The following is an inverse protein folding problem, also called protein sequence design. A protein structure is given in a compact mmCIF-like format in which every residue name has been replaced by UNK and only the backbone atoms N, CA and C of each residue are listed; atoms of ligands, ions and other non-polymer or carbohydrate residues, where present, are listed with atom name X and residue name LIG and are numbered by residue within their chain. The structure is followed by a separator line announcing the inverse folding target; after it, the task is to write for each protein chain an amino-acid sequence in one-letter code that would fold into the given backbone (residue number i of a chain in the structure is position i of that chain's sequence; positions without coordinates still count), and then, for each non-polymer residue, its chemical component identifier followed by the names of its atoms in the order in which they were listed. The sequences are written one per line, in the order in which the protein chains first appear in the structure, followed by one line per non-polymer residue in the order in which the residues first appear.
data_IF_297915014050
#
_entry.id   IF_297915014050
#
_cell.length_a   1.000
_cell.length_b   1.000
_cell.length_c   1.000
_cell.angle_alpha   90.00
_cell.angle_beta   90.00
_cell.angle_gamma   90.00
#
_symmetry.space_group_name_H-M   'P 1'
#
loop_
_entity.id
_entity.type
_entity.pdbx_description
1 polymer ?
#
# COMPACT_ATOMS: atom_id res chain seq x y z
N UNK A 1 -13.57 17.52 70.30
CA UNK A 1 -13.84 16.90 68.90
C UNK A 1 -13.45 15.54 69.39
N UNK A 2 -13.80 14.41 68.95
CA UNK A 2 -12.67 13.06 68.97
C UNK A 2 -12.90 12.28 67.30
N UNK A 3 -11.94 12.94 66.66
CA UNK A 3 -11.61 12.46 65.21
C UNK A 3 -11.03 10.96 65.08
N UNK A 4 -11.90 9.69 64.61
CA UNK A 4 -11.77 8.49 64.15
C UNK A 4 -10.43 8.57 63.44
N UNK A 5 -9.54 7.92 63.92
CA UNK A 5 -8.68 7.45 63.01
C UNK A 5 -9.28 6.18 61.79
N UNK A 6 -9.10 6.52 60.76
CA UNK A 6 -9.31 6.06 59.73
C UNK A 6 -8.01 4.79 59.89
N UNK A 7 -8.31 3.40 59.66
CA UNK A 7 -7.28 2.36 60.08
C UNK A 7 -7.09 2.31 58.56
N UNK A 8 -5.62 2.38 57.82
CA UNK A 8 -5.24 2.32 56.94
C UNK A 8 -4.53 0.32 56.56
N UNK A 9 -5.54 0.11 55.56
CA UNK A 9 -5.24 -1.42 55.35
C UNK A 9 -4.03 -1.72 54.50
N UNK A 10 -3.51 -1.91 55.17
CA UNK A 10 -1.62 -2.16 54.40
C UNK A 10 -1.98 -3.74 53.30
N UNK A 11 -1.76 -3.90 52.55
CA UNK A 11 -1.76 -4.80 51.48
C UNK A 11 -1.18 -5.99 52.13
N UNK A 12 -1.22 -7.15 52.43
CA UNK A 12 -0.56 -8.23 52.13
C UNK A 12 0.42 -9.02 51.58
N UNK A 13 2.06 -9.10 51.86
CA UNK A 13 2.72 -10.01 50.66
C UNK A 13 2.40 -10.87 50.37
N UNK A 14 1.19 -11.60 51.21
CA UNK A 14 0.75 -12.93 50.25
C UNK A 14 0.10 -12.67 48.96
N UNK A 15 -1.19 -11.49 49.52
CA UNK A 15 -1.65 -11.01 48.32
C UNK A 15 -1.12 -10.64 47.31
N UNK A 16 -0.27 -9.79 47.11
CA UNK A 16 1.15 -9.50 46.30
C UNK A 16 1.52 -10.70 45.25
N UNK A 17 2.12 -12.23 46.32
CA UNK A 17 2.12 -13.36 45.52
C UNK A 17 1.67 -13.51 45.07
N UNK A 18 0.07 -14.07 45.36
CA UNK A 18 -0.52 -14.89 44.11
C UNK A 18 -1.08 -14.28 43.22
N UNK A 19 -1.29 -12.51 43.06
CA UNK A 19 -0.99 -11.61 42.05
C UNK A 19 -0.65 -11.77 41.38
N UNK A 20 0.87 -11.45 41.50
CA UNK A 20 1.99 -12.07 40.66
C UNK A 20 2.19 -13.48 39.98
N UNK A 21 1.67 -14.12 40.41
CA UNK A 21 1.58 -15.83 40.38
C UNK A 21 1.09 -16.27 39.42
N UNK A 22 -0.81 -15.42 39.33
CA UNK A 22 -1.83 -15.61 38.44
C UNK A 22 -1.69 -14.95 37.12
N UNK A 23 -0.83 -13.29 37.39
CA UNK A 23 -0.52 -12.71 36.03
C UNK A 23 0.46 -13.56 35.22
N UNK A 24 1.33 -14.00 36.01
CA UNK A 24 2.92 -14.74 34.86
C UNK A 24 1.69 -15.93 34.50
N UNK A 25 0.80 -16.95 35.35
CA UNK A 25 0.25 -18.15 33.93
C UNK A 25 -0.65 -17.50 32.93
N UNK A 26 -1.00 -16.33 33.08
CA UNK A 26 -2.12 -15.97 32.40
C UNK A 26 -1.23 -15.10 31.69
N UNK A 27 -0.15 -14.00 31.35
CA UNK A 27 0.93 -13.85 30.53
C UNK A 27 1.49 -15.12 29.59
N UNK A 28 2.03 -16.25 30.25
CA UNK A 28 2.16 -17.35 29.58
C UNK A 28 1.23 -17.77 28.43
N UNK A 29 0.19 -17.96 28.33
CA UNK A 29 -0.88 -18.36 27.41
C UNK A 29 -1.00 -17.20 26.37
N UNK A 30 -1.30 -15.99 27.11
CA UNK A 30 -1.56 -15.11 26.43
C UNK A 30 -1.03 -14.60 25.08
N UNK A 31 0.59 -14.05 25.60
CA UNK A 31 1.36 -13.72 24.80
C UNK A 31 1.60 -14.08 24.23
N UNK A 32 2.09 -16.10 23.43
CA UNK A 32 2.10 -16.49 22.40
C UNK A 32 0.84 -16.31 21.24
N UNK A 33 -0.25 -16.02 21.57
CA UNK A 33 -1.62 -15.65 20.70
C UNK A 33 -1.62 -14.48 20.38
N UNK A 34 -1.25 -13.30 21.10
CA UNK A 34 -1.27 -12.22 20.35
C UNK A 34 -0.34 -11.99 19.34
N UNK A 35 1.05 -12.57 19.64
CA UNK A 35 2.04 -12.49 18.77
C UNK A 35 1.65 -13.04 17.05
N UNK A 36 0.87 -14.16 17.06
CA UNK A 36 0.42 -14.69 15.68
C UNK A 36 -1.04 -14.01 15.42
N UNK A 37 -1.17 -13.08 16.14
CA UNK A 37 -3.02 -12.42 15.87
C UNK A 37 -2.43 -11.29 14.95
N UNK A 38 -1.25 -10.55 15.90
CA UNK A 38 -0.45 -9.41 14.90
C UNK A 38 0.15 -9.53 13.79
N UNK A 39 0.82 -10.76 13.24
CA UNK A 39 1.22 -11.19 12.44
C UNK A 39 -0.02 -11.34 11.17
N UNK A 40 -0.93 -12.21 11.60
CA UNK A 40 -2.10 -12.65 10.66
C UNK A 40 -2.48 -10.70 10.49
N UNK A 41 -3.20 -9.97 11.51
CA UNK A 41 -3.37 -8.61 10.99
C UNK A 41 -2.66 -8.30 9.78
N UNK A 42 -1.26 -8.40 9.89
CA UNK A 42 -0.48 -7.65 8.59
C UNK A 42 -0.22 -8.64 7.76
N UNK A 43 -0.53 -9.30 7.53
CA UNK A 43 -0.45 -10.32 6.12
C UNK A 43 -1.57 -10.19 5.78
N UNK A 44 -3.19 -9.95 6.48
CA UNK A 44 -3.86 -9.60 5.93
C UNK A 44 -4.19 -8.16 5.26
N UNK A 45 -3.45 -7.08 5.84
CA UNK A 45 -3.43 -5.85 5.10
C UNK A 45 -2.98 -5.74 4.23
N UNK A 46 -1.42 -7.03 3.83
CA UNK A 46 -0.44 -6.61 2.81
C UNK A 46 -1.43 -7.34 1.82
N UNK A 47 -2.31 -8.81 1.85
CA UNK A 47 -3.01 -8.98 0.80
C UNK A 47 -4.15 -8.03 0.25
N UNK A 48 -4.80 -7.50 1.20
CA UNK A 48 -5.83 -6.29 0.65
C UNK A 48 -5.22 -5.39 -0.20
N UNK A 49 -4.04 -4.96 0.46
CA UNK A 49 -3.20 -3.91 -0.82
C UNK A 49 -3.16 -4.38 -2.04
N UNK A 50 -2.39 -5.53 -2.15
CA UNK A 50 -2.07 -5.92 -2.99
C UNK A 50 -3.15 -6.32 -4.07
N UNK A 51 -3.98 -6.75 -3.44
CA UNK A 51 -5.67 -6.75 -4.36
C UNK A 51 -6.10 -5.49 -5.01
N UNK A 52 -5.93 -4.91 -4.01
CA UNK A 52 -6.19 -3.12 -4.44
C UNK A 52 -5.27 -2.89 -5.40
N UNK A 53 -3.90 -2.50 -5.49
CA UNK A 53 -2.78 -2.16 -6.80
C UNK A 53 -3.36 -3.25 -8.23
N UNK A 54 -3.50 -4.13 -7.72
CA UNK A 54 -3.71 -5.17 -8.87
C UNK A 54 -4.61 -4.99 -9.25
N UNK A 55 -6.26 -4.41 -8.74
CA UNK A 55 -7.20 -3.91 -9.97
C UNK A 55 -6.76 -2.54 -10.10
N UNK A 56 -5.98 -1.84 -9.86
CA UNK A 56 -5.89 -0.78 -10.07
C UNK A 56 -5.54 -0.86 -11.54
N UNK A 57 -4.25 -1.68 -11.20
CA UNK A 57 -3.23 -1.98 -12.48
C UNK A 57 -4.43 -2.47 -13.96
N UNK A 58 -5.29 -3.30 -13.39
CA UNK A 58 -5.93 -3.61 -14.69
C UNK A 58 -7.18 -2.27 -15.06
N UNK A 59 -7.66 -2.03 -13.82
CA UNK A 59 -8.44 -0.55 -14.40
C UNK A 59 -8.04 0.34 -15.31
N UNK A 60 -6.68 0.33 -15.00
CA UNK A 60 -5.74 1.49 -15.75
C UNK A 60 -5.81 0.73 -17.49
N UNK A 61 -5.14 -0.33 -17.60
CA UNK A 61 -4.98 -0.88 -18.54
C UNK A 61 -6.70 -1.19 -19.09
N UNK A 62 -7.86 -1.27 -19.03
CA UNK A 62 -8.74 -1.65 -19.37
C UNK A 62 -9.15 -0.07 -19.53
N UNK A 63 -9.08 1.13 -18.95
CA UNK A 63 -9.90 2.42 -19.20
C UNK A 63 -8.86 2.83 -20.62
N UNK A 64 -7.33 2.53 -20.32
CA UNK A 64 -7.07 3.10 -22.07
C UNK A 64 -6.26 2.14 -22.73
N UNK A 65 -7.76 0.89 -23.18
CA UNK A 65 -7.37 -0.38 -24.23
C UNK A 65 -6.18 -0.99 -24.33
N UNK A 66 -5.72 -0.93 -23.28
CA UNK A 66 -4.05 -1.71 -23.35
C UNK A 66 -4.57 -3.16 -23.03
N UNK A 67 -3.89 -3.87 -23.72
CA UNK A 67 -3.60 -5.53 -23.27
C UNK A 67 -2.21 -5.73 -22.72
N UNK A 68 -1.48 -4.57 -22.78
CA UNK A 68 -0.06 -5.03 -22.37
C UNK A 68 0.88 -3.64 -21.85
N UNK A 69 1.39 -3.21 -21.22
CA UNK A 69 2.54 -2.36 -21.16
C UNK A 69 3.58 -2.06 -22.23
N UNK A 70 3.78 -1.45 -22.75
CA UNK A 70 4.88 -1.30 -23.95
C UNK A 70 5.77 -1.43 -22.68
N UNK A 71 5.82 -0.25 -21.89
CA UNK A 71 6.99 -0.27 -20.94
C UNK A 71 6.80 -0.72 -19.32
N UNK A 72 7.39 -1.09 -18.67
CA UNK A 72 7.26 -0.63 -17.50
C UNK A 72 8.58 -0.17 -16.40
N UNK A 73 8.28 0.68 -15.77
CA UNK A 73 9.20 1.25 -15.04
C UNK A 73 9.45 0.79 -13.61
N UNK A 74 10.44 0.07 -13.80
CA UNK A 74 10.65 -0.73 -12.24
C UNK A 74 11.25 -0.13 -11.46
N UNK A 75 11.28 1.02 -10.96
CA UNK A 75 12.10 2.03 -10.49
C UNK A 75 12.14 2.15 -8.92
N UNK A 76 13.39 1.81 -8.00
CA UNK A 76 13.64 2.31 -6.64
C UNK A 76 13.21 3.29 -6.45
N UNK A 77 12.14 3.62 -5.62
CA UNK A 77 11.79 4.40 -4.87
C UNK A 77 11.13 4.70 -3.50
N UNK A 78 11.43 5.47 -2.55
CA UNK A 78 10.57 5.11 -1.14
C UNK A 78 11.37 3.84 -0.60
N UNK A 79 12.70 3.67 -0.68
CA UNK A 79 13.00 1.85 -0.19
C UNK A 79 13.15 0.55 -0.60
N UNK A 80 12.24 1.04 -1.92
CA UNK A 80 11.63 -0.40 -2.67
C UNK A 80 12.72 -1.15 -3.07
N UNK A 81 14.05 -0.99 -3.14
CA UNK A 81 14.68 -1.90 -3.67
C UNK A 81 14.80 -2.22 -5.47
N UNK A 82 13.96 -3.17 -5.70
CA UNK A 82 13.51 -3.35 -6.93
C UNK A 82 13.06 -3.18 -7.78
N UNK A 83 11.45 -2.21 -6.94
CA UNK A 83 10.06 -2.02 -7.04
C UNK A 83 9.86 -0.69 -6.51
N UNK A 84 9.07 0.01 -6.63
CA UNK A 84 8.31 1.37 -5.96
C UNK A 84 7.23 1.40 -5.51
N UNK A 85 6.97 2.31 -4.39
CA UNK A 85 5.64 2.65 -3.74
C UNK A 85 5.13 3.64 -4.39
N UNK A 86 5.33 4.55 -4.93
CA UNK A 86 5.36 5.69 -5.75
C UNK A 86 3.97 5.80 -7.01
N UNK A 87 2.92 5.85 -7.07
CA UNK A 87 2.32 5.09 -7.54
C UNK A 87 1.92 6.67 -8.60
N UNK A 88 2.49 7.59 -8.19
CA UNK A 88 2.70 8.94 -9.53
C UNK A 88 3.74 8.70 -10.36
N UNK A 89 4.67 7.55 -10.52
CA UNK A 89 5.43 7.41 -11.65
C UNK A 89 5.35 6.02 -11.99
N UNK A 90 4.32 4.96 -11.97
CA UNK A 90 4.23 3.73 -11.74
C UNK A 90 3.16 3.43 -12.43
N UNK A 91 2.89 2.14 -13.34
CA UNK A 91 3.73 1.34 -13.80
C UNK A 91 4.61 1.87 -14.86
N UNK A 92 4.28 2.96 -15.69
CA UNK A 92 5.18 3.55 -16.80
C UNK A 92 5.08 5.20 -16.66
N UNK A 93 6.21 5.71 -16.44
CA UNK A 93 6.48 6.89 -16.24
C UNK A 93 7.18 7.16 -17.96
N UNK A 94 7.23 6.86 -19.04
CA UNK A 94 8.13 6.58 -19.90
C UNK A 94 7.74 6.88 -21.13
N UNK A 95 6.50 6.55 -20.75
CA UNK A 95 5.97 6.57 -22.36
C UNK A 95 4.63 7.95 -22.75
N UNK A 96 5.02 8.40 -24.08
CA UNK A 96 4.78 10.03 -23.83
C UNK A 96 3.55 9.89 -24.81
N UNK A 97 2.80 11.14 -24.55
CA UNK A 97 1.88 11.37 -25.30
C UNK A 97 2.28 11.34 -26.75
N UNK A 98 1.07 10.44 -28.34
CA UNK A 98 1.40 10.63 -29.37
C UNK A 98 2.24 9.60 -29.88
N UNK A 99 3.35 8.59 -29.01
CA UNK A 99 3.83 7.71 -29.22
C UNK A 99 2.84 6.39 -29.99
N UNK A 100 3.39 5.62 -30.80
CA UNK A 100 2.56 4.41 -31.25
C UNK A 100 1.51 3.50 -29.80
N UNK A 101 2.30 3.91 -28.72
CA UNK A 101 1.28 3.23 -27.11
C UNK A 101 0.81 4.27 -26.54
N UNK A 102 1.11 5.22 -26.54
CA UNK A 102 -0.56 6.50 -26.32
C UNK A 102 -0.87 7.29 -27.43
N UNK A 103 -1.95 6.52 -28.02
CA UNK A 103 -2.26 7.93 -29.29
C UNK A 103 -3.26 8.23 -28.77
N UNK A 104 -4.38 7.46 -28.19
CA UNK A 104 -5.86 8.07 -28.21
C UNK A 104 -6.20 7.80 -26.32
N UNK A 105 -6.91 8.62 -25.85
CA UNK A 105 -8.01 8.31 -24.37
C UNK A 105 -8.92 7.43 -24.66
N UNK A 106 -9.96 6.92 -23.79
CA UNK A 106 -10.49 6.23 -23.60
C UNK A 106 -12.01 6.50 -24.62
N UNK A 107 -12.20 8.01 -24.70
CA UNK A 107 -13.09 8.96 -25.06
C UNK A 107 -12.80 8.62 -26.79
N UNK A 108 -12.18 8.35 -27.50
CA UNK A 108 -11.42 7.97 -28.70
C UNK A 108 -10.47 9.49 -29.05
N UNK A 109 -9.92 10.51 -28.66
CA UNK A 109 -9.82 11.55 -28.91
C UNK A 109 -8.14 11.16 -28.94
N UNK A 110 -7.30 11.86 -29.46
CA UNK A 110 -6.08 11.85 -29.39
C UNK A 110 -4.95 12.94 -28.42
N UNK A 111 -4.11 11.80 -27.44
CA UNK A 111 -3.82 12.38 -26.16
C UNK A 111 -2.64 13.81 -26.65
N UNK A 112 -2.72 15.17 -25.83
CA UNK A 112 -1.95 16.47 -26.72
C UNK A 112 -0.36 15.99 -26.06
N UNK A 113 0.61 17.01 -26.64
CA UNK A 113 2.24 16.71 -26.33
C UNK A 113 2.45 17.39 -24.99
N UNK A 114 1.36 18.36 -24.11
CA UNK A 114 1.39 18.76 -22.65
C UNK A 114 0.98 18.03 -21.83
N UNK A 115 0.65 16.32 -21.94
CA UNK A 115 -0.01 15.27 -20.89
C UNK A 115 0.83 14.58 -20.66
N UNK A 116 0.94 14.33 -19.04
CA UNK A 116 1.93 13.40 -18.24
C UNK A 116 2.87 12.47 -19.27
N UNK A 117 3.66 12.53 -19.29
CA UNK A 117 4.68 10.95 -19.67
C UNK A 117 4.08 10.00 -18.62
N UNK A 118 3.77 8.79 -19.76
CA UNK A 118 3.22 7.33 -18.99
C UNK A 118 1.84 7.20 -18.52
N UNK A 119 1.88 5.77 -18.55
CA UNK A 119 0.54 4.81 -17.69
C UNK A 119 0.64 5.27 -16.18
N UNK A 120 -0.02 5.95 -15.70
CA UNK A 120 0.26 6.28 -14.10
C UNK A 120 -1.26 5.95 -12.83
N UNK A 121 -0.77 5.30 -11.80
CA UNK A 121 -1.83 4.80 -11.19
C UNK A 121 -1.95 6.07 -10.57
N UNK A 122 -1.57 7.01 -10.17
CA UNK A 122 -1.91 8.34 -9.53
C UNK A 122 -1.56 9.79 -10.35
N UNK A 123 -2.48 10.94 -10.53
CA UNK A 123 -2.18 11.63 -10.96
C UNK A 123 -2.19 11.52 -12.62
N UNK A 124 -2.58 11.14 -13.01
CA UNK A 124 -2.65 10.93 -14.47
C UNK A 124 -3.50 11.56 -15.12
N UNK A 125 -2.92 12.30 -16.63
CA UNK A 125 -3.86 12.91 -17.34
C UNK A 125 -4.67 12.35 -18.76
N UNK A 126 -6.17 12.43 -18.73
CA UNK A 126 -6.52 11.45 -19.14
C UNK A 126 -7.08 12.68 -20.27
N UNK A 127 -6.96 13.99 -20.27
CA UNK A 127 -7.84 15.12 -21.11
C UNK A 127 -6.54 15.33 -22.09
N UNK A 128 -7.44 15.12 -23.99
CA UNK A 128 -6.92 15.40 -25.03
C UNK A 128 -6.59 17.00 -25.19
N UNK A 129 -6.66 17.89 -24.02
CA UNK A 129 -6.94 19.15 -24.09
C UNK A 129 -5.82 19.95 -23.80
N UNK A 130 -4.86 19.04 -23.19
CA UNK A 130 -3.28 19.93 -22.50
C UNK A 130 -3.97 20.40 -21.35
N UNK A 131 -4.43 20.34 -20.57
CA UNK A 131 -5.10 20.67 -19.12
C UNK A 131 -4.82 19.83 -18.04
N UNK A 132 -3.80 20.55 -17.06
CA UNK A 132 -3.67 19.71 -16.08
C UNK A 132 -5.22 19.52 -15.01
N UNK A 133 -6.26 20.28 -15.42
CA UNK A 133 -7.52 20.24 -14.68
C UNK A 133 -8.18 19.74 -14.71
N UNK A 134 -7.95 18.26 -15.53
CA UNK A 134 -8.94 17.13 -15.33
C UNK A 134 -7.66 15.75 -15.16
N UNK A 135 -6.94 15.66 -14.16
CA UNK A 135 -6.30 14.30 -13.16
C UNK A 135 -7.03 13.35 -12.59
N UNK A 136 -6.75 11.99 -13.34
CA UNK A 136 -7.66 10.78 -13.15
C UNK A 136 -6.40 10.28 -12.00
N UNK A 137 -6.83 9.65 -11.45
CA UNK A 137 -6.13 8.67 -10.04
C UNK A 137 -7.31 7.25 -9.89
N UNK A 138 -6.29 6.50 -10.28
CA UNK A 138 -6.69 4.73 -10.32
C UNK A 138 -6.63 5.05 -8.77
N UNK A 139 -5.07 5.15 -8.23
CA UNK A 139 -5.07 4.61 -6.94
C UNK A 139 -5.20 6.56 -5.83
N UNK A 140 -5.91 5.65 -4.79
CA UNK A 140 -6.27 6.82 -3.89
C UNK A 140 -5.24 7.52 -3.51
N UNK A 141 -4.38 7.03 -3.28
CA UNK A 141 -2.97 7.43 -2.92
C UNK A 141 -1.85 7.50 -3.60
N UNK A 142 -1.15 8.64 -3.47
CA UNK A 142 0.32 8.76 -4.53
C UNK A 142 1.19 7.94 -4.12
N UNK A 143 1.47 7.20 -1.86
CA UNK A 143 2.48 6.51 -2.21
C UNK A 143 1.89 5.12 -1.37
N UNK A 144 1.58 3.93 -1.78
CA UNK A 144 1.27 2.72 -0.84
C UNK A 144 2.76 1.96 0.31
N UNK A 145 2.04 1.11 1.06
CA UNK A 145 3.19 1.07 2.24
C UNK A 145 3.99 -0.12 1.73
N UNK A 146 3.45 -1.17 1.16
CA UNK A 146 4.42 -2.28 0.17
C UNK A 146 5.21 -1.44 -1.21
N UNK A 147 6.02 -2.09 -1.44
CA UNK A 147 6.75 -1.61 -2.97
C UNK A 147 5.96 -2.96 -3.92
N UNK A 148 6.18 -2.44 -5.20
CA UNK A 148 5.45 -3.39 -6.19
C UNK A 148 6.39 -2.94 -7.72
N UNK A 149 6.39 -4.35 -8.16
CA UNK A 149 6.86 -4.00 -9.40
C UNK A 149 5.90 -4.64 -10.88
N UNK A 150 6.06 -4.56 -11.85
CA UNK A 150 5.03 -5.24 -12.56
C UNK A 150 5.54 -6.13 -13.82
N UNK A 151 5.12 -6.48 -14.66
CA UNK A 151 5.84 -7.01 -15.79
C UNK A 151 4.75 -6.38 -17.07
N UNK A 152 5.05 -6.60 -18.25
CA UNK A 152 4.26 -6.13 -19.97
C UNK A 152 3.13 -6.33 -19.56
N UNK A 153 2.34 -7.37 -19.13
CA UNK A 153 1.13 -8.04 -18.82
C UNK A 153 0.53 -7.43 -17.90
N UNK A 154 0.44 -6.55 -17.33
CA UNK A 154 -0.15 -5.64 -16.43
C UNK A 154 -0.09 -6.71 -14.88
N UNK A 155 1.06 -7.81 -14.95
CA UNK A 155 0.49 -8.52 -13.34
C UNK A 155 1.21 -7.68 -12.73
N UNK A 156 0.92 -7.80 -11.59
CA UNK A 156 1.98 -7.08 -10.12
C UNK A 156 2.69 -7.54 -9.29
N UNK A 157 3.51 -7.79 -8.85
CA UNK A 157 4.33 -8.67 -7.68
C UNK A 157 4.80 -7.18 -6.38
N UNK A 158 4.43 -7.89 -4.86
CA UNK A 158 4.48 -7.07 -3.90
C UNK A 158 6.06 -7.32 -3.25
N UNK A 159 6.45 -6.74 -2.47
CA UNK A 159 7.64 -6.49 -1.94
C UNK A 159 7.37 -5.82 -0.47
N UNK A 160 8.52 -6.07 0.27
CA UNK A 160 8.47 -5.31 1.59
C UNK A 160 9.46 -4.12 1.40
N UNK A 161 9.03 -2.89 1.91
CA UNK A 161 10.17 -1.77 1.87
C UNK A 161 11.53 -2.66 2.38
N UNK A 162 12.49 -2.08 1.91
CA UNK A 162 13.81 -2.78 1.57
C UNK A 162 13.49 -4.14 0.26
N UNK A 163 12.58 -4.67 -0.60
CA UNK A 163 12.99 -5.27 -1.53
C UNK A 163 13.21 -6.51 -1.50
N UNK A 164 12.69 -6.95 0.54
CA UNK A 164 12.51 -8.40 0.33
C UNK A 164 11.09 -9.00 -0.14
N UNK A 165 10.65 -10.32 -1.23
CA UNK A 165 9.48 -10.60 -1.58
C UNK A 165 8.72 -10.86 -0.16
N UNK A 166 7.66 -10.08 -0.71
CA UNK A 166 6.31 -10.62 0.88
C UNK A 166 6.32 -12.41 0.76
N UNK A 167 6.32 -12.50 2.33
CA UNK A 167 6.24 -14.63 1.70
C UNK A 167 4.53 -14.61 1.40
N UNK A 168 4.61 -15.43 0.21
CA UNK A 168 2.92 -15.77 -0.19
C UNK A 168 2.38 -16.35 0.37
#
# INVERSE_FOLDING_TARGET
MNRGKEKEAGFTLIELLIVVAILGILAAVVVPNVGRFLGRGEEEARRTEWNEVRALMAGMLTANGLSSLARVTNGPSGGCGVGTNNMAVWPDSTTVAGSADKKKDPTGLTYAATDKAGYLLYSHDQAADGGTTTLVNYATKSTTRYCYTAATDGSVTQYLVNGTPGAE
#
